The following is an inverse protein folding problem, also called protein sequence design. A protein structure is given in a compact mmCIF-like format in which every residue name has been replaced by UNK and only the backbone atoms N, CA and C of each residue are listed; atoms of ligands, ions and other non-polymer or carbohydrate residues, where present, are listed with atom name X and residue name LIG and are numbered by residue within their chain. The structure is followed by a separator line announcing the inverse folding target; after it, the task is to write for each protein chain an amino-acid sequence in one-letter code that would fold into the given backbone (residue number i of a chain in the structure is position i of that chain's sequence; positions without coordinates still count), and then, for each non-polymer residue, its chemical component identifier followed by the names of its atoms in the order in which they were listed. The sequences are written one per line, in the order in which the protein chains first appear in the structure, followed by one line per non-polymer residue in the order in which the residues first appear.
data_IF_393921868096
#
_entry.id   IF_393921868096
#
_cell.length_a   1.000
_cell.length_b   1.000
_cell.length_c   1.000
_cell.angle_alpha   90.00
_cell.angle_beta   90.00
_cell.angle_gamma   90.00
#
_symmetry.space_group_name_H-M   'P 1'
#
loop_
_entity.id
_entity.type
_entity.pdbx_description
1 polymer ?
#
# COMPACT_ATOMS: atom_id res chain seq x y z
N UNK A 1 20.86 -11.31 -26.19
CA UNK A 1 18.80 -11.37 -25.47
C UNK A 1 18.86 -12.99 -25.05
N UNK A 2 19.10 -13.87 -25.54
CA UNK A 2 18.50 -15.33 -24.91
C UNK A 2 18.95 -15.15 -23.29
N UNK A 3 20.21 -14.95 -22.95
CA UNK A 3 20.82 -15.14 -21.54
C UNK A 3 20.06 -14.43 -20.43
N UNK A 4 19.28 -12.98 -21.37
CA UNK A 4 18.66 -12.54 -19.67
C UNK A 4 17.67 -13.06 -19.31
N UNK A 5 16.91 -13.52 -20.90
CA UNK A 5 15.19 -13.92 -19.97
C UNK A 5 15.75 -15.50 -19.82
N UNK A 6 16.54 -16.13 -19.88
CA UNK A 6 17.07 -17.47 -19.01
C UNK A 6 17.52 -16.72 -17.87
N UNK A 7 18.06 -15.83 -17.44
CA UNK A 7 18.47 -15.52 -15.70
C UNK A 7 17.32 -15.27 -15.24
N UNK A 8 16.32 -14.85 -15.56
CA UNK A 8 14.81 -14.16 -15.06
C UNK A 8 14.03 -15.29 -14.89
N UNK A 9 13.85 -16.35 -16.13
CA UNK A 9 13.27 -17.24 -15.53
C UNK A 9 14.08 -18.39 -14.12
N UNK A 10 15.10 -18.26 -14.61
CA UNK A 10 16.06 -19.05 -13.22
C UNK A 10 15.72 -18.32 -11.69
N UNK A 11 15.48 -17.23 -11.98
CA UNK A 11 15.19 -16.33 -10.63
C UNK A 11 13.76 -16.71 -10.12
N UNK A 12 12.93 -16.96 -10.95
CA UNK A 12 11.48 -17.14 -11.25
C UNK A 12 11.19 -18.80 -9.94
N UNK A 13 11.93 -19.75 -11.18
CA UNK A 13 11.65 -20.93 -10.81
C UNK A 13 12.72 -20.62 -9.10
N UNK A 14 13.58 -20.11 -8.97
CA UNK A 14 14.44 -19.90 -7.70
C UNK A 14 13.42 -19.69 -6.93
N UNK A 15 12.66 -18.50 -6.57
CA UNK A 15 11.74 -18.31 -5.89
C UNK A 15 10.32 -19.32 -5.71
N UNK A 16 9.96 -19.53 -6.62
CA UNK A 16 9.15 -20.94 -6.74
C UNK A 16 9.47 -22.15 -5.52
N UNK A 17 11.15 -22.76 -6.34
CA UNK A 17 11.54 -23.94 -5.12
C UNK A 17 11.94 -23.30 -3.75
N UNK A 18 11.95 -22.22 -3.46
CA UNK A 18 11.67 -21.86 -1.72
C UNK A 18 10.64 -21.91 -1.28
N UNK A 19 9.70 -21.48 -2.20
CA UNK A 19 8.17 -21.59 -1.56
C UNK A 19 7.57 -23.16 -1.84
N UNK A 20 8.18 -23.97 -2.63
CA UNK A 20 7.85 -25.23 -2.49
C UNK A 20 8.64 -26.15 -1.59
N UNK A 21 9.54 -26.23 -1.52
CA UNK A 21 10.84 -26.64 -0.23
C UNK A 21 10.05 -26.25 1.36
N UNK A 22 9.28 -24.96 1.53
CA UNK A 22 8.96 -24.70 2.67
C UNK A 22 7.50 -25.47 2.89
N UNK A 23 6.98 -26.03 1.93
CA UNK A 23 5.44 -26.15 1.58
C UNK A 23 5.58 -28.07 2.24
N UNK A 24 6.91 -28.46 1.87
CA UNK A 24 7.27 -29.89 1.54
C UNK A 24 7.54 -30.08 2.91
N UNK A 25 8.33 -29.00 3.81
CA UNK A 25 9.05 -28.58 5.25
C UNK A 25 10.20 -29.05 5.17
N UNK A 26 11.24 -29.32 3.63
CA UNK A 26 12.41 -29.08 3.36
C UNK A 26 13.36 -28.04 4.22
N UNK A 27 12.39 -27.00 4.58
CA UNK A 27 12.92 -25.33 5.01
C UNK A 27 11.96 -24.78 6.26
N UNK A 28 12.61 -24.25 6.87
CA UNK A 28 11.98 -23.64 7.88
C UNK A 28 10.96 -22.34 7.20
N UNK A 29 9.56 -22.47 7.12
CA UNK A 29 8.68 -21.16 6.82
C UNK A 29 9.17 -19.73 6.94
N UNK A 30 9.84 -19.36 8.64
CA UNK A 30 10.30 -18.23 8.89
C UNK A 30 11.47 -18.33 7.99
N UNK A 31 12.49 -18.65 7.82
CA UNK A 31 13.51 -18.79 6.72
C UNK A 31 13.14 -18.27 5.86
N UNK A 32 12.40 -19.24 4.94
CA UNK A 32 11.90 -19.10 3.29
C UNK A 32 11.00 -17.30 3.59
N UNK A 33 10.08 -16.63 4.34
CA UNK A 33 9.93 -15.89 4.49
C UNK A 33 10.72 -14.86 4.56
N UNK A 34 11.92 -15.06 5.31
CA UNK A 34 12.66 -13.74 5.46
C UNK A 34 13.46 -13.65 3.75
N UNK A 35 13.51 -14.43 3.54
CA UNK A 35 14.69 -14.64 2.09
C UNK A 35 13.12 -13.85 0.95
N UNK A 36 12.26 -14.54 0.92
CA UNK A 36 11.48 -13.72 -0.33
C UNK A 36 11.20 -12.01 0.11
N UNK A 37 11.14 -11.75 1.49
CA UNK A 37 11.07 -10.43 1.82
C UNK A 37 12.31 -9.26 1.79
N UNK A 38 13.42 -10.44 1.37
CA UNK A 38 14.95 -9.59 1.04
C UNK A 38 14.68 -9.41 -0.35
N UNK A 39 14.41 -10.25 -1.55
CA UNK A 39 14.22 -10.65 -2.53
C UNK A 39 13.07 -9.39 -2.98
N UNK A 40 12.03 -9.06 -2.62
CA UNK A 40 11.01 -8.34 -2.31
C UNK A 40 11.33 -6.73 -2.75
N UNK A 41 12.12 -6.41 -1.40
CA UNK A 41 12.65 -5.12 -1.12
C UNK A 41 13.78 -4.61 -2.34
N UNK A 42 14.36 -5.66 -2.90
CA UNK A 42 15.63 -5.62 -4.07
C UNK A 42 14.48 -5.33 -5.78
N UNK A 43 13.20 -6.22 -5.75
CA UNK A 43 12.81 -5.71 -6.78
C UNK A 43 11.74 -4.40 -6.65
N UNK A 44 11.08 -4.20 -5.18
CA UNK A 44 10.46 -3.49 -4.93
C UNK A 44 11.39 -2.23 -5.63
N UNK A 45 12.66 -2.07 -5.09
CA UNK A 45 13.38 -1.03 -5.45
C UNK A 45 14.23 -1.04 -7.09
N UNK A 46 14.06 -2.00 -7.94
CA UNK A 46 13.95 -1.88 -8.91
C UNK A 46 12.62 -0.82 -9.73
N UNK A 47 11.90 -1.23 -9.38
CA UNK A 47 10.33 -0.56 -9.68
C UNK A 47 10.50 0.98 -9.68
N UNK A 48 11.25 1.04 -8.46
CA UNK A 48 11.09 3.21 -7.96
C UNK A 48 11.66 3.39 -8.66
N UNK A 49 13.17 2.80 -9.39
CA UNK A 49 14.25 3.39 -10.36
C UNK A 49 14.04 3.23 -11.71
N UNK A 50 12.88 2.44 -12.22
CA UNK A 50 11.95 2.44 -13.32
C UNK A 50 11.15 3.25 -13.06
N UNK A 51 10.40 3.71 -12.34
CA UNK A 51 9.45 4.80 -11.91
C UNK A 51 10.29 6.07 -12.24
N UNK A 52 11.10 6.40 -11.02
CA UNK A 52 12.12 7.49 -11.18
C UNK A 52 12.79 7.87 -12.60
N UNK A 53 13.18 7.06 -13.54
CA UNK A 53 13.17 7.05 -15.03
C UNK A 53 12.00 7.77 -15.84
N UNK A 54 10.98 6.76 -15.56
CA UNK A 54 9.91 7.47 -16.26
C UNK A 54 9.29 8.78 -15.96
N UNK A 55 9.39 9.07 -14.43
CA UNK A 55 8.86 10.61 -13.73
C UNK A 55 10.25 11.76 -14.82
N UNK A 56 11.25 11.35 -14.40
CA UNK A 56 12.25 12.05 -14.94
C UNK A 56 12.34 12.32 -16.44
N UNK A 57 11.63 11.22 -17.18
CA UNK A 57 11.73 11.46 -18.71
C UNK A 57 10.48 11.74 -19.33
N UNK A 58 9.34 12.16 -18.69
CA UNK A 58 8.15 12.21 -18.76
C UNK A 58 7.75 13.25 -20.10
N UNK A 59 8.48 14.36 -20.31
CA UNK A 59 8.31 15.62 -21.23
C UNK A 59 8.70 14.86 -22.51
N UNK A 60 9.74 14.28 -22.15
CA UNK A 60 10.44 13.76 -23.53
C UNK A 60 9.81 12.60 -23.87
N UNK A 61 9.22 11.71 -22.95
CA UNK A 61 9.10 10.46 -23.88
C UNK A 61 7.08 11.30 -24.30
N UNK A 62 6.67 12.51 -23.73
CA UNK A 62 4.80 12.32 -24.42
C UNK A 62 5.33 13.40 -25.52
N UNK A 63 6.76 13.63 -25.36
CA UNK A 63 7.13 14.95 -26.57
C UNK A 63 7.11 13.55 -27.78
N UNK A 64 8.23 12.40 -27.97
CA UNK A 64 8.17 11.49 -28.73
C UNK A 64 7.15 10.68 -29.02
N UNK A 65 6.52 10.59 -28.32
CA UNK A 65 5.24 9.62 -28.71
C UNK A 65 3.97 10.04 -29.48
N UNK A 66 4.18 11.71 -29.24
CA UNK A 66 3.02 12.47 -30.14
C UNK A 66 3.77 12.40 -31.67
N UNK A 67 5.42 12.37 -31.76
CA UNK A 67 5.64 12.18 -32.77
C UNK A 67 5.15 11.00 -33.95
N UNK A 68 4.83 9.97 -32.97
CA UNK A 68 4.21 8.94 -33.80
C UNK A 68 3.03 8.35 -33.11
N UNK A 69 2.17 9.56 -33.60
CA UNK A 69 0.23 9.66 -33.17
C UNK A 69 0.28 8.52 -31.89
N UNK A 70 1.35 8.37 -30.49
CA UNK A 70 1.18 8.19 -29.42
C UNK A 70 1.14 6.31 -29.55
N UNK A 71 1.80 6.18 -31.03
CA UNK A 71 1.66 4.23 -30.80
C UNK A 71 3.13 3.94 -31.34
N UNK A 72 4.25 3.21 -30.64
CA UNK A 72 5.42 2.83 -31.00
C UNK A 72 5.56 1.43 -30.48
N UNK A 73 5.96 0.82 -31.79
CA UNK A 73 6.24 -0.54 -31.44
C UNK A 73 5.13 -1.38 -31.08
N UNK A 74 4.13 -1.29 -31.20
CA UNK A 74 3.01 -1.78 -30.68
C UNK A 74 2.38 -1.71 -29.55
N UNK A 75 2.89 -0.41 -28.97
CA UNK A 75 2.36 -0.09 -27.35
C UNK A 75 1.85 1.54 -27.75
N UNK A 76 0.86 1.50 -27.00
CA UNK A 76 -0.15 2.66 -27.34
C UNK A 76 0.47 3.35 -25.83
N UNK A 77 0.78 4.73 -25.68
CA UNK A 77 1.31 5.94 -24.79
C UNK A 77 -0.26 6.47 -25.00
N UNK A 78 -0.57 6.21 -22.90
CA UNK A 78 -2.17 7.33 -23.00
C UNK A 78 -1.61 8.29 -21.57
N UNK A 79 -1.52 9.64 -21.99
CA UNK A 79 -1.04 10.49 -20.90
C UNK A 79 -1.98 11.31 -20.07
N UNK A 80 -2.08 10.64 -19.14
CA UNK A 80 -3.33 11.50 -18.34
C UNK A 80 -2.41 12.73 -17.10
N UNK A 81 -3.04 13.72 -17.43
CA UNK A 81 -2.54 14.22 -16.13
C UNK A 81 -3.10 14.18 -15.35
N UNK A 82 -2.02 14.01 -14.12
CA UNK A 82 -2.27 14.00 -12.74
C UNK A 82 -3.76 14.44 -11.91
N UNK A 83 -4.10 13.92 -11.73
CA UNK A 83 -5.29 13.70 -10.56
C UNK A 83 -4.81 15.30 -9.58
N UNK A 84 -6.03 16.80 -9.85
CA UNK A 84 -5.37 17.67 -9.09
C UNK A 84 -6.32 17.48 -7.99
N UNK A 85 -5.15 16.73 -6.62
CA UNK A 85 -6.05 17.41 -5.48
C UNK A 85 -5.86 18.35 -4.55
N UNK A 86 -6.79 19.09 -4.19
CA UNK A 86 -6.51 20.68 -3.64
C UNK A 86 -6.02 20.33 -2.30
N UNK A 87 -5.09 20.51 -2.05
CA UNK A 87 -4.84 21.03 -0.65
C UNK A 87 -6.12 21.99 0.30
N UNK A 88 -6.67 21.33 1.55
CA UNK A 88 -7.44 21.81 2.31
C UNK A 88 -7.22 22.52 3.61
N UNK A 89 -6.00 21.87 4.10
CA UNK A 89 -5.36 21.87 5.09
C UNK A 89 -4.94 23.30 5.72
N UNK A 90 -4.87 24.51 5.02
CA UNK A 90 -5.09 25.82 4.97
C UNK A 90 -6.33 26.37 4.95
N UNK A 91 -7.47 25.54 5.26
CA UNK A 91 -8.99 26.34 5.23
C UNK A 91 -9.12 26.18 6.64
N UNK A 92 -9.08 27.67 7.82
CA UNK A 92 -9.53 27.59 8.97
C UNK A 92 -11.31 26.76 9.37
N UNK A 93 -12.08 26.92 8.56
CA UNK A 93 -13.38 26.39 8.53
C UNK A 93 -13.55 24.59 8.34
N UNK A 94 -12.15 24.28 7.58
CA UNK A 94 -12.17 23.04 7.28
C UNK A 94 -11.49 22.41 8.23
N UNK A 95 -10.29 23.05 8.95
CA UNK A 95 -9.28 22.19 9.85
C UNK A 95 -9.90 22.45 11.71
N UNK A 96 -11.35 23.76 11.21
CA UNK A 96 -11.99 23.50 12.69
C UNK A 96 -13.18 22.12 12.61
N UNK A 97 -13.75 22.16 11.58
CA UNK A 97 -14.78 20.83 11.28
C UNK A 97 -14.11 19.91 11.17
N UNK A 98 -12.81 19.39 10.75
CA UNK A 98 -12.28 17.86 10.56
C UNK A 98 -11.53 18.15 12.86
N UNK A 99 -11.10 18.40 13.26
CA UNK A 99 -11.40 18.84 14.93
C UNK A 99 -12.60 18.25 15.24
N UNK A 100 -13.89 19.23 14.73
CA UNK A 100 -14.55 18.65 15.76
C UNK A 100 -15.34 17.16 15.37
N UNK A 101 -14.70 16.93 14.10
CA UNK A 101 -15.37 15.51 13.74
C UNK A 101 -14.36 14.73 14.57
N UNK A 102 -13.30 14.75 14.22
CA UNK A 102 -12.03 13.94 15.32
C UNK A 102 -12.69 13.83 16.98
N UNK A 103 -12.73 14.96 17.57
CA UNK A 103 -13.69 15.01 19.06
C UNK A 103 -14.55 13.93 19.31
N UNK A 104 -15.48 14.07 17.65
CA UNK A 104 -17.18 13.73 17.91
C UNK A 104 -16.61 12.12 17.48
N UNK A 105 -15.35 11.22 17.09
CA UNK A 105 -15.32 10.05 16.58
C UNK A 105 -14.84 9.40 17.89
N UNK A 106 -14.03 10.59 18.77
CA UNK A 106 -13.40 9.99 19.80
C UNK A 106 -14.06 9.84 20.93
N UNK A 107 -15.34 10.76 20.93
CA UNK A 107 -16.35 10.44 22.08
C UNK A 107 -16.67 8.69 21.42
N UNK A 108 -17.36 9.17 20.80
CA UNK A 108 -17.81 7.58 20.19
C UNK A 108 -17.25 6.30 19.95
N UNK A 109 -15.50 6.59 20.02
CA UNK A 109 -14.92 5.47 20.45
C UNK A 109 -14.83 5.11 22.16
N UNK A 110 -14.29 5.68 22.48
CA UNK A 110 -14.51 5.64 24.15
C UNK A 110 -15.91 5.34 24.80
N UNK A 111 -17.01 6.05 24.62
CA UNK A 111 -18.25 4.74 24.00
C UNK A 111 -18.10 3.52 24.39
N UNK A 112 -17.87 3.25 23.00
CA UNK A 112 -17.60 1.63 22.65
C UNK A 112 -16.52 0.94 23.91
N UNK A 113 -15.20 1.60 23.81
CA UNK A 113 -14.41 0.67 24.39
C UNK A 113 -14.96 0.60 26.31
N UNK A 114 -15.87 1.25 26.72
CA UNK A 114 -16.30 1.28 27.95
C UNK A 114 -17.95 0.63 27.82
N UNK A 115 -18.59 0.40 27.14
CA UNK A 115 -19.22 -0.65 26.57
C UNK A 115 -18.82 -2.16 26.56
N UNK A 116 -17.61 -2.10 26.10
CA UNK A 116 -17.06 -3.30 25.93
C UNK A 116 -16.17 -4.06 27.13
N UNK A 117 -16.25 -2.68 28.17
CA UNK A 117 -15.90 -3.23 29.52
C UNK A 117 -16.96 -3.56 30.48
N UNK A 118 -18.43 -3.37 30.09
CA UNK A 118 -19.16 -3.88 30.89
C UNK A 118 -20.08 -2.80 31.57
N UNK A 119 -19.15 -1.30 31.14
CA UNK A 119 -19.69 0.02 31.82
C UNK A 119 -20.84 0.33 30.79
N UNK A 120 -22.25 0.61 31.58
CA UNK A 120 -23.25 1.12 30.90
C UNK A 120 -22.79 3.00 30.22
N UNK A 121 -22.97 3.03 29.27
CA UNK A 121 -22.59 4.48 28.54
C UNK A 121 -23.53 5.14 28.18
N UNK A 122 -24.22 5.67 29.04
CA UNK A 122 -25.54 7.06 29.15
C UNK A 122 -24.87 8.39 28.76
N UNK A 123 -25.54 8.87 27.66
CA UNK A 123 -25.25 10.58 27.21
C UNK A 123 -25.69 11.07 28.71
N UNK A 124 -25.77 12.12 28.44
CA UNK A 124 -26.10 13.52 29.84
C UNK A 124 -27.75 13.33 29.27
N UNK A 125 -28.14 13.52 28.04
CA UNK A 125 -29.64 13.37 27.96
C UNK A 125 -30.53 11.60 28.70
N UNK A 126 -29.72 10.97 29.57
CA UNK A 126 -30.20 9.40 29.99
C UNK A 126 -30.32 7.92 28.65
N UNK A 127 -30.25 8.44 28.00
CA UNK A 127 -30.26 7.88 26.35
C UNK A 127 -28.64 6.67 26.37
N UNK A 128 -29.33 5.78 25.61
CA UNK A 128 -28.12 4.90 25.16
C UNK A 128 -27.42 5.38 23.84
N UNK A 129 -26.51 6.09 24.09
CA UNK A 129 -25.31 6.01 23.27
C UNK A 129 -25.33 5.18 21.63
N UNK A 130 -25.38 5.39 20.40
CA UNK A 130 -25.65 4.69 19.45
C UNK A 130 -23.62 4.46 19.35
N UNK A 131 -23.73 2.35 19.27
CA UNK A 131 -22.62 2.59 19.21
C UNK A 131 -21.77 2.24 18.01
N UNK A 132 -20.32 2.83 18.14
CA UNK A 132 -19.80 1.84 16.35
C UNK A 132 -19.75 0.90 16.28
N UNK A 133 -20.29 0.24 14.58
CA UNK A 133 -19.92 -1.05 14.70
C UNK A 133 -18.59 -1.23 14.36
N UNK A 134 -17.53 -2.25 14.77
CA UNK A 134 -16.69 -2.61 14.65
C UNK A 134 -16.41 -2.85 13.26
N UNK A 135 -15.30 -2.69 12.24
CA UNK A 135 -15.18 -2.95 11.43
C UNK A 135 -13.84 -3.72 11.32
N UNK A 136 -13.58 -5.01 11.35
CA UNK A 136 -12.29 -5.96 12.14
C UNK A 136 -11.66 -5.65 10.30
N UNK A 137 -10.68 -5.42 10.22
CA UNK A 137 -9.76 -5.79 9.04
C UNK A 137 -9.09 -7.10 9.20
N UNK A 138 -8.56 -7.84 7.99
CA UNK A 138 -8.01 -8.95 8.22
C UNK A 138 -6.68 -8.86 9.01
N UNK A 139 -6.03 -9.63 9.69
CA UNK A 139 -4.85 -9.57 10.46
C UNK A 139 -3.98 -9.66 9.38
N UNK A 140 -2.94 -8.61 9.71
CA UNK A 140 -1.66 -9.01 8.97
C UNK A 140 -0.17 -9.31 9.67
N UNK A 141 0.68 -9.86 9.03
CA UNK A 141 1.72 -10.19 9.48
C UNK A 141 3.01 -8.96 9.02
N UNK A 142 3.26 -8.50 10.08
CA UNK A 142 4.70 -7.40 9.67
C UNK A 142 6.18 -8.59 10.19
N UNK A 143 6.32 -8.44 8.91
CA UNK A 143 8.53 -8.80 8.90
C UNK A 143 8.87 -7.84 9.30
N UNK A 144 10.25 -7.49 10.29
CA UNK A 144 10.98 -6.34 10.30
C UNK A 144 12.33 -7.41 10.04
N UNK A 145 13.06 -6.79 9.02
CA UNK A 145 14.09 -7.27 8.63
C UNK A 145 15.26 -6.47 9.06
N UNK A 146 16.76 -6.68 9.68
CA UNK A 146 17.52 -6.36 10.48
C UNK A 146 18.07 -5.32 9.04
N UNK A 147 18.34 -3.70 9.29
CA UNK A 147 19.08 -3.04 8.28
C UNK A 147 20.88 -4.11 8.37
N UNK A 148 21.12 -4.23 7.24
CA UNK A 148 22.32 -4.59 7.45
C UNK A 148 23.46 -3.05 7.27
#
# INVERSE_FOLDING_TARGET
MIRTKELHIQMQDHLINEMERADEGYTSILDTIINLRKEREFHEQMIKDIKAFEDAKKDEIQTEAEQYQNEYKGAKFEFRSGGKTLDYSGIPEVSEKEKELKEIKEKYKMAFENSQKGLLVISEDGEELPLPKPKYRKGSMIVKLPKE
#
